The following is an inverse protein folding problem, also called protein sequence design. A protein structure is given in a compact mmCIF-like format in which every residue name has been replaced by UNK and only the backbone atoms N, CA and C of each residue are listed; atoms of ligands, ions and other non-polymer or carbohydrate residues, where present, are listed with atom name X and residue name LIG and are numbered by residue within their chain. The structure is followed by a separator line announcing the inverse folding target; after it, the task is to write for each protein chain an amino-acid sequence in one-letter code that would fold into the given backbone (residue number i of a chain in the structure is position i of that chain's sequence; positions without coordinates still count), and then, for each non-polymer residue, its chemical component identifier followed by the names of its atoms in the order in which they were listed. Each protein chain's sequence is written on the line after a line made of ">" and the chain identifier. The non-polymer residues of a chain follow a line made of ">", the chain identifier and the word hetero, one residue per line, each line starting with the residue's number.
data_IF_135799387635
#
_entry.id   IF_135799387635
#
_cell.length_a   1.000
_cell.length_b   1.000
_cell.length_c   1.000
_cell.angle_alpha   90.00
_cell.angle_beta   90.00
_cell.angle_gamma   90.00
#
_symmetry.space_group_name_H-M   'P 1'
#
loop_
_entity.id
_entity.type
_entity.pdbx_description
1 polymer ?
#
# COMPACT_ATOMS: atom_id res chain seq x y z
N UNK A 1 31.66 -47.79 -3.36
CA UNK A 1 31.88 -48.78 -2.46
C UNK A 1 30.76 -49.67 -1.68
N UNK A 2 30.98 -51.00 -1.27
CA UNK A 2 30.40 -51.58 -0.59
C UNK A 2 30.94 -51.93 1.00
N UNK A 3 29.59 -51.90 1.66
CA UNK A 3 30.24 -52.30 3.78
C UNK A 3 31.16 -52.86 3.70
N UNK A 4 31.14 -54.39 2.96
CA UNK A 4 31.96 -55.44 3.02
C UNK A 4 33.82 -54.64 2.37
N UNK A 5 33.95 -54.26 1.47
CA UNK A 5 34.82 -53.58 0.54
C UNK A 5 35.58 -52.24 1.69
N UNK A 6 34.52 -51.60 2.63
CA UNK A 6 35.27 -50.82 3.58
C UNK A 6 35.69 -50.97 4.91
N UNK A 7 34.93 -52.26 5.38
CA UNK A 7 35.42 -52.91 6.66
C UNK A 7 36.99 -53.38 6.13
N UNK A 8 36.76 -54.20 5.37
CA UNK A 8 38.24 -54.69 5.16
C UNK A 8 39.53 -53.71 4.55
N UNK A 9 39.03 -52.53 4.05
CA UNK A 9 40.20 -51.40 3.41
C UNK A 9 39.99 -50.97 5.03
N UNK A 10 39.53 -50.65 5.20
CA UNK A 10 39.44 -49.61 7.10
C UNK A 10 40.53 -50.71 8.19
N UNK A 11 40.10 -51.80 7.81
CA UNK A 11 40.94 -52.49 8.74
C UNK A 11 41.84 -52.79 8.64
N UNK A 12 42.35 -52.97 7.46
CA UNK A 12 43.85 -53.12 6.80
C UNK A 12 44.65 -51.65 6.96
N UNK A 13 44.06 -50.43 6.81
CA UNK A 13 44.58 -49.51 7.12
C UNK A 13 44.97 -48.74 8.73
N UNK A 14 44.46 -49.54 9.43
CA UNK A 14 44.39 -49.54 10.72
C UNK A 14 45.46 -50.39 11.36
N UNK A 15 46.38 -51.50 10.09
CA UNK A 15 46.81 -52.57 10.73
C UNK A 15 46.49 -53.67 11.73
N UNK A 16 44.99 -54.08 11.70
CA UNK A 16 44.59 -54.70 12.54
C UNK A 16 44.61 -56.10 11.31
N UNK A 17 44.91 -57.31 12.10
CA UNK A 17 44.20 -58.50 11.45
C UNK A 17 42.81 -58.87 11.41
N UNK A 18 42.23 -59.87 10.97
CA UNK A 18 40.59 -60.52 11.05
C UNK A 18 40.42 -60.49 12.69
N UNK A 19 41.35 -61.44 13.27
CA UNK A 19 41.24 -61.87 14.26
C UNK A 19 41.15 -60.88 15.98
N UNK A 20 42.36 -59.57 15.25
CA UNK A 20 42.60 -58.96 16.53
C UNK A 20 41.10 -57.47 16.13
N UNK A 21 40.45 -57.84 14.60
CA UNK A 21 38.84 -56.63 14.24
C UNK A 21 38.07 -57.91 15.02
N UNK A 22 37.82 -58.50 15.33
CA UNK A 22 36.90 -59.63 15.52
C UNK A 22 36.85 -59.61 17.46
N UNK A 23 37.94 -60.00 17.95
CA UNK A 23 38.44 -59.89 19.14
C UNK A 23 37.84 -58.70 19.71
N UNK A 24 38.44 -56.97 19.42
CA UNK A 24 37.79 -55.94 19.52
C UNK A 24 36.07 -55.49 19.61
N UNK A 25 35.50 -56.15 18.78
CA UNK A 25 34.20 -56.00 18.78
C UNK A 25 33.73 -57.37 19.18
N UNK A 26 33.79 -58.24 20.21
CA UNK A 26 33.39 -59.72 20.76
C UNK A 26 32.74 -60.63 19.67
N UNK A 27 33.65 -60.60 18.52
CA UNK A 27 32.61 -61.28 17.82
C UNK A 27 33.52 -62.69 17.28
N UNK A 28 33.11 -63.57 16.23
CA UNK A 28 34.23 -64.62 15.91
C UNK A 28 34.61 -63.84 14.92
N UNK A 29 35.72 -64.68 14.92
CA UNK A 29 37.01 -64.24 13.28
C UNK A 29 36.04 -64.54 11.99
N UNK A 30 35.15 -65.97 12.14
CA UNK A 30 34.43 -66.36 11.19
C UNK A 30 33.25 -65.32 10.47
N UNK A 31 32.78 -64.40 11.63
CA UNK A 31 31.89 -63.22 11.17
C UNK A 31 32.26 -62.28 10.63
N UNK A 32 34.01 -62.07 10.37
CA UNK A 32 34.36 -61.35 9.93
C UNK A 32 35.04 -61.34 8.51
N UNK A 33 35.03 -62.41 8.41
CA UNK A 33 35.62 -63.17 7.47
C UNK A 33 34.46 -63.29 6.24
N UNK A 34 33.08 -63.21 7.07
CA UNK A 34 31.53 -63.75 6.30
C UNK A 34 31.39 -61.79 6.12
N UNK A 35 31.38 -61.23 6.80
CA UNK A 35 31.35 -59.31 6.32
C UNK A 35 32.08 -58.91 5.46
N UNK A 36 33.76 -59.17 5.64
CA UNK A 36 34.33 -58.68 4.33
C UNK A 36 34.49 -59.64 2.85
N UNK A 37 33.41 -60.52 2.59
CA UNK A 37 33.83 -61.23 1.28
C UNK A 37 31.97 -61.25 0.98
N UNK A 38 31.33 -60.47 1.67
CA UNK A 38 29.47 -60.33 1.25
C UNK A 38 28.97 -61.73 1.49
N UNK A 39 28.96 -62.18 2.33
CA UNK A 39 28.73 -63.24 2.68
C UNK A 39 27.31 -63.34 3.97
N UNK A 40 27.49 -62.36 4.49
CA UNK A 40 26.30 -62.02 5.82
C UNK A 40 27.02 -60.45 5.93
N UNK A 41 26.00 -59.39 6.81
CA UNK A 41 26.09 -57.97 7.26
C UNK A 41 26.38 -58.54 9.03
N UNK A 42 27.05 -57.20 9.20
CA UNK A 42 27.05 -57.39 11.23
C UNK A 42 25.71 -57.00 11.34
N UNK A 43 25.63 -56.79 12.78
CA UNK A 43 24.15 -56.79 13.38
C UNK A 43 24.36 -55.11 13.23
N UNK A 44 22.97 -54.14 12.80
CA UNK A 44 22.72 -52.99 12.98
C UNK A 44 23.62 -52.32 14.20
N UNK A 45 23.39 -53.21 15.21
CA UNK A 45 23.86 -52.19 16.83
C UNK A 45 25.58 -52.35 16.43
N UNK A 46 26.19 -52.97 15.92
CA UNK A 46 27.77 -53.24 15.56
C UNK A 46 27.83 -52.39 15.02
N UNK A 47 27.36 -51.44 13.82
CA UNK A 47 27.58 -50.43 12.77
C UNK A 47 28.38 -49.17 13.77
N UNK A 48 28.04 -48.87 14.73
CA UNK A 48 28.41 -47.95 15.50
C UNK A 48 29.86 -48.25 15.75
N UNK A 49 29.89 -48.79 16.37
CA UNK A 49 30.92 -49.79 17.04
C UNK A 49 32.31 -50.19 15.66
N UNK A 50 32.03 -50.47 15.12
CA UNK A 50 32.82 -50.45 13.62
C UNK A 50 33.33 -49.19 13.41
N UNK A 51 32.28 -48.47 12.90
CA UNK A 51 32.61 -46.99 12.75
C UNK A 51 33.82 -46.43 13.11
N UNK A 52 33.65 -46.44 14.87
CA UNK A 52 34.37 -45.65 15.89
C UNK A 52 35.79 -46.49 15.67
N UNK A 53 35.73 -48.14 16.12
CA UNK A 53 37.15 -48.83 15.65
C UNK A 53 38.05 -48.10 14.34
N UNK A 54 36.89 -48.36 13.38
CA UNK A 54 38.14 -48.25 11.82
C UNK A 54 38.35 -46.54 12.14
N UNK A 55 37.81 -45.47 12.78
CA UNK A 55 38.18 -44.30 12.78
C UNK A 55 37.56 -43.45 11.49
N UNK A 56 36.02 -43.60 11.19
CA UNK A 56 35.26 -43.16 10.14
C UNK A 56 33.96 -42.99 10.34
N UNK A 57 33.18 -42.41 9.71
CA UNK A 57 31.46 -41.54 9.61
C UNK A 57 31.23 -43.73 9.75
N UNK A 58 29.81 -43.70 10.42
CA UNK A 58 28.76 -44.78 9.55
C UNK A 58 28.59 -44.51 8.00
N UNK A 59 27.88 -43.08 7.51
CA UNK A 59 28.02 -43.16 6.09
C UNK A 59 29.22 -43.44 5.13
N UNK A 60 30.50 -43.31 5.84
CA UNK A 60 31.73 -43.25 4.88
C UNK A 60 31.46 -45.15 4.87
N UNK A 61 30.90 -45.77 6.38
CA UNK A 61 31.91 -47.25 6.42
C UNK A 61 29.98 -48.02 5.26
N UNK A 62 28.74 -47.36 5.58
CA UNK A 62 28.48 -48.06 4.55
C UNK A 62 28.24 -47.54 2.75
N UNK A 63 29.58 -47.01 2.47
CA UNK A 63 29.73 -46.67 1.22
C UNK A 63 28.80 -45.33 0.68
N UNK A 64 28.57 -44.70 1.62
CA UNK A 64 28.01 -42.97 1.59
C UNK A 64 28.87 -42.53 0.87
N UNK A 65 29.12 -41.89 0.04
CA UNK A 65 30.35 -40.63 -0.33
C UNK A 65 29.64 -39.83 0.30
N UNK A 66 30.11 -39.18 1.38
CA UNK A 66 29.84 -37.62 1.69
C UNK A 66 31.16 -37.04 0.44
N UNK A 67 30.23 -36.29 -0.32
CA UNK A 67 30.66 -35.17 -0.31
C UNK A 67 31.10 -34.21 0.37
N UNK A 68 31.94 -33.98 0.89
CA UNK A 68 32.86 -33.18 1.63
C UNK A 68 33.74 -33.09 2.94
N UNK A 69 35.10 -33.23 2.00
CA UNK A 69 36.07 -33.13 3.16
C UNK A 69 35.91 -31.89 4.41
N UNK A 70 35.86 -32.02 5.65
CA UNK A 70 35.01 -31.20 7.12
C UNK A 70 36.07 -29.81 6.62
N UNK A 71 35.30 -28.75 7.24
CA UNK A 71 35.57 -27.72 8.70
C UNK A 71 35.96 -26.37 7.92
N UNK A 72 35.25 -26.19 7.30
CA UNK A 72 34.58 -24.51 7.69
C UNK A 72 33.54 -23.57 6.74
N UNK A 73 32.87 -25.36 6.53
CA UNK A 73 31.52 -23.89 5.81
C UNK A 73 30.36 -24.45 7.26
N UNK A 74 29.74 -23.61 7.71
CA UNK A 74 28.21 -23.03 8.26
C UNK A 74 27.85 -23.43 6.89
N UNK A 75 26.14 -24.57 7.51
CA UNK A 75 25.58 -24.47 7.01
C UNK A 75 24.74 -23.50 5.64
N UNK A 76 25.74 -24.24 4.41
CA UNK A 76 24.83 -23.32 3.17
C UNK A 76 23.56 -24.40 3.18
N UNK A 77 22.65 -24.11 3.80
CA UNK A 77 21.15 -24.05 2.98
C UNK A 77 21.73 -23.11 2.18
N UNK A 78 21.11 -23.44 0.83
CA UNK A 78 20.65 -23.04 -0.28
C UNK A 78 19.52 -21.60 -0.24
N UNK A 79 20.01 -20.79 0.68
CA UNK A 79 19.37 -19.83 1.06
C UNK A 79 20.62 -19.09 -0.60
N UNK A 80 19.51 -19.05 -1.46
CA UNK A 80 19.10 -17.83 -2.77
C UNK A 80 19.33 -16.40 -1.96
N UNK A 81 21.00 -16.41 -1.60
CA UNK A 81 21.13 -14.51 -1.18
C UNK A 81 20.62 -13.92 -2.51
N UNK A 82 19.40 -13.61 -2.29
CA UNK A 82 18.98 -12.12 -3.34
C UNK A 82 19.95 -11.29 -3.09
N UNK A 83 20.44 -11.07 -4.68
CA UNK A 83 21.77 -10.10 -4.45
C UNK A 83 20.83 -8.90 -3.82
N UNK A 84 21.42 -8.04 -2.74
CA UNK A 84 21.07 -6.77 -2.44
C UNK A 84 20.68 -5.78 -3.24
N UNK A 85 21.82 -5.94 -4.57
CA UNK A 85 21.07 -4.76 -5.70
C UNK A 85 19.42 -4.93 -6.43
N UNK A 86 19.00 -6.48 -6.35
CA UNK A 86 18.03 -6.70 -7.10
C UNK A 86 16.94 -6.50 -5.68
N UNK A 87 17.05 -6.87 -4.38
CA UNK A 87 16.17 -6.52 -3.38
C UNK A 87 15.88 -4.57 -3.40
N UNK A 88 17.13 -3.92 -3.94
CA UNK A 88 17.16 -2.87 -3.69
C UNK A 88 16.11 -2.07 -4.76
N UNK A 89 16.34 -2.35 -6.28
CA UNK A 89 16.06 -2.15 -7.11
C UNK A 89 14.07 -2.71 -6.91
N UNK A 90 13.66 -3.72 -6.68
CA UNK A 90 12.21 -4.43 -6.30
C UNK A 90 11.73 -3.35 -5.03
N UNK A 91 12.40 -2.54 -4.01
CA UNK A 91 11.87 -1.71 -3.09
C UNK A 91 11.65 -0.62 -3.66
N UNK A 92 12.38 0.52 -4.46
CA UNK A 92 12.23 0.96 -5.13
C UNK A 92 11.61 1.22 -6.44
N UNK A 93 11.20 -0.03 -7.31
CA UNK A 93 9.51 0.07 -7.74
C UNK A 93 8.55 -0.02 -6.84
N UNK A 94 8.74 -0.50 -6.01
CA UNK A 94 7.45 -0.40 -5.27
C UNK A 94 6.86 0.87 -4.90
N UNK A 95 7.80 1.35 -4.08
CA UNK A 95 8.00 2.55 -3.61
C UNK A 95 7.56 3.53 -5.01
N UNK A 96 8.17 3.55 -6.38
CA UNK A 96 7.37 4.25 -7.27
C UNK A 96 6.16 3.85 -7.89
N UNK A 97 5.46 2.80 -7.71
CA UNK A 97 4.31 2.17 -8.31
C UNK A 97 3.69 2.97 -6.74
N UNK A 98 3.99 2.71 -5.47
CA UNK A 98 3.00 3.51 -4.74
C UNK A 98 3.07 4.71 -4.69
N UNK A 99 3.78 5.73 -4.80
CA UNK A 99 3.67 7.08 -5.49
C UNK A 99 2.79 7.47 -6.77
N UNK A 100 3.22 6.35 -7.41
CA UNK A 100 2.32 6.68 -9.09
C UNK A 100 0.96 6.66 -8.54
N UNK A 101 0.48 5.69 -7.97
CA UNK A 101 -1.05 5.26 -7.65
C UNK A 101 -1.50 6.29 -6.94
N UNK A 102 -0.92 7.42 -6.07
CA UNK A 102 -1.35 8.33 -5.06
C UNK A 102 -1.60 9.47 -5.84
N UNK A 103 -0.49 9.59 -6.85
CA UNK A 103 -0.66 10.96 -7.90
C UNK A 103 -1.93 10.60 -8.62
N UNK A 104 -2.10 8.75 -9.34
CA UNK A 104 -3.60 8.88 -10.30
C UNK A 104 -4.58 9.30 -9.14
N UNK A 105 -4.95 8.67 -8.14
CA UNK A 105 -6.09 9.08 -7.43
C UNK A 105 -6.37 10.47 -6.89
N UNK A 106 -4.98 11.30 -6.90
CA UNK A 106 -5.18 12.74 -7.18
C UNK A 106 -5.84 13.05 -8.33
N UNK A 107 -5.15 12.56 -9.81
CA UNK A 107 -5.76 13.10 -10.77
C UNK A 107 -7.49 12.92 -10.98
N UNK A 108 -7.91 11.78 -10.49
CA UNK A 108 -9.00 11.45 -11.03
C UNK A 108 -9.93 11.68 -9.65
N UNK A 109 -9.41 12.26 -8.82
CA UNK A 109 -9.78 13.11 -7.65
C UNK A 109 -10.38 14.45 -8.32
N UNK A 110 -9.69 15.14 -9.07
CA UNK A 110 -9.86 16.22 -9.63
C UNK A 110 -10.98 16.71 -10.85
N UNK A 111 -10.75 15.35 -11.09
CA UNK A 111 -11.76 15.20 -12.74
C UNK A 111 -13.03 15.09 -11.96
N UNK A 112 -13.52 14.02 -10.82
CA UNK A 112 -14.54 14.22 -10.10
C UNK A 112 -14.89 15.65 -10.13
N UNK A 113 -14.17 16.39 -9.37
CA UNK A 113 -14.81 17.58 -8.76
C UNK A 113 -14.89 18.61 -9.90
N UNK A 114 -14.41 18.47 -10.73
CA UNK A 114 -14.62 19.24 -11.91
C UNK A 114 -16.18 18.46 -12.76
N UNK A 115 -16.39 17.62 -13.09
CA UNK A 115 -17.85 17.14 -13.39
C UNK A 115 -18.52 17.65 -12.88
N UNK A 116 -18.61 17.45 -11.01
CA UNK A 116 -19.42 18.01 -10.67
C UNK A 116 -19.80 19.20 -10.73
N UNK A 117 -19.06 19.97 -11.00
CA UNK A 117 -19.22 21.82 -11.09
C UNK A 117 -19.91 21.67 -12.59
N UNK A 118 -19.80 20.91 -13.33
CA UNK A 118 -20.62 21.41 -14.51
C UNK A 118 -21.92 20.98 -14.60
N UNK A 119 -21.87 19.35 -13.90
CA UNK A 119 -23.11 19.18 -13.54
C UNK A 119 -24.38 19.77 -12.66
N UNK A 120 -23.80 20.98 -12.07
CA UNK A 120 -24.40 21.81 -11.38
C UNK A 120 -24.51 23.10 -11.71
N UNK A 121 -23.68 23.44 -11.72
CA UNK A 121 -23.58 25.21 -12.40
C UNK A 121 -23.79 25.11 -13.61
N UNK A 122 -23.49 24.65 -14.73
CA UNK A 122 -23.83 24.67 -16.16
C UNK A 122 -22.74 25.19 -16.57
N UNK A 123 -21.43 25.56 -16.47
CA UNK A 123 -20.79 26.42 -16.90
C UNK A 123 -19.30 25.69 -16.89
N UNK A 124 -18.63 25.74 -17.83
CA UNK A 124 -17.39 24.97 -18.46
C UNK A 124 -16.35 26.32 -17.65
N UNK A 125 -15.69 25.09 -17.14
CA UNK A 125 -14.34 26.34 -15.98
C UNK A 125 -13.51 26.60 -17.19
N UNK A 126 -12.65 27.57 -16.67
CA UNK A 126 -11.27 27.85 -17.41
C UNK A 126 -9.79 26.97 -16.94
N UNK A 127 -9.27 27.05 -17.53
CA UNK A 127 -7.56 26.34 -16.86
C UNK A 127 -7.30 26.68 -15.86
N UNK A 128 -7.36 25.58 -14.72
CA UNK A 128 -7.10 25.71 -13.28
C UNK A 128 -5.42 25.64 -13.52
N UNK A 129 -4.78 26.99 -12.46
CA UNK A 129 -3.53 26.55 -12.06
C UNK A 129 -3.25 26.00 -10.88
N UNK A 130 -4.51 25.75 -9.81
CA UNK A 130 -4.39 24.91 -8.35
C UNK A 130 -5.74 24.98 -8.01
N UNK A 131 -5.83 23.58 -7.37
CA UNK A 131 -6.54 23.33 -6.70
C UNK A 131 -6.52 22.71 -5.50
N UNK A 132 -7.94 23.40 -4.67
CA UNK A 132 -7.43 22.55 -3.12
C UNK A 132 -8.62 22.14 -2.54
N UNK A 133 -9.19 20.99 -1.62
CA UNK A 133 -9.92 20.97 -0.90
C UNK A 133 -9.96 20.79 0.68
N UNK A 134 -10.32 21.42 1.18
CA UNK A 134 -10.75 21.47 3.04
C UNK A 134 -12.04 20.90 3.43
N UNK A 135 -11.78 19.94 3.96
CA UNK A 135 -12.74 19.35 4.42
C UNK A 135 -13.45 19.72 6.41
N UNK A 136 -14.12 19.96 6.86
CA UNK A 136 -15.03 20.65 8.32
C UNK A 136 -15.45 19.61 9.10
N UNK A 137 -15.38 18.67 8.74
CA UNK A 137 -16.14 17.33 9.82
C UNK A 137 -15.11 17.75 11.01
N UNK A 138 -14.58 17.33 11.40
CA UNK A 138 -13.89 17.99 12.70
C UNK A 138 -14.74 19.14 13.51
N UNK A 139 -14.81 19.99 12.50
CA UNK A 139 -15.97 21.17 13.07
C UNK A 139 -17.11 21.32 13.19
N UNK A 140 -17.53 19.86 12.45
CA UNK A 140 -19.10 19.68 12.95
C UNK A 140 -19.52 19.39 14.21
N UNK A 141 -18.35 18.65 14.78
CA UNK A 141 -18.59 17.79 15.88
C UNK A 141 -18.03 18.61 17.12
N UNK A 142 -18.01 19.86 17.17
CA UNK A 142 -17.86 20.82 18.25
C UNK A 142 -19.68 21.36 18.70
N UNK A 143 -19.94 21.08 19.67
CA UNK A 143 -20.81 21.53 20.00
C UNK A 143 -20.77 23.28 20.15
N UNK A 144 -20.36 24.32 19.13
CA UNK A 144 -20.07 24.99 19.38
C UNK A 144 -21.06 25.91 20.28
N UNK A 145 -20.97 26.92 21.34
CA UNK A 145 -21.25 27.08 22.33
C UNK A 145 -22.81 27.92 21.52
N UNK A 146 -22.36 28.71 20.15
CA UNK A 146 -23.25 30.01 19.67
C UNK A 146 -24.30 28.87 18.59
N UNK A 147 -24.38 27.70 18.06
CA UNK A 147 -25.06 27.05 17.61
C UNK A 147 -25.11 27.66 16.03
N UNK A 148 -23.42 27.86 15.87
CA UNK A 148 -23.42 28.01 14.78
C UNK A 148 -22.62 26.63 13.30
N UNK A 149 -23.31 26.71 12.71
CA UNK A 149 -23.44 25.36 12.00
C UNK A 149 -22.01 25.72 10.46
N UNK A 150 -20.98 24.71 10.70
CA UNK A 150 -20.22 24.74 9.18
C UNK A 150 -20.69 23.72 7.86
N UNK A 151 -20.12 24.62 6.58
CA UNK A 151 -20.07 23.72 5.69
C UNK A 151 -19.61 22.32 5.96
N UNK A 152 -19.81 21.02 5.16
CA UNK A 152 -19.41 20.18 5.15
C UNK A 152 -17.96 19.98 4.35
N UNK A 153 -17.45 20.65 3.15
CA UNK A 153 -16.22 21.17 2.57
C UNK A 153 -16.26 22.08 1.75
N UNK A 154 -15.06 22.70 1.46
CA UNK A 154 -15.09 23.58 0.29
C UNK A 154 -13.90 23.57 -0.61
N UNK A 155 -14.10 23.62 -2.06
CA UNK A 155 -13.24 23.50 -3.22
C UNK A 155 -12.99 24.98 -3.34
N UNK A 156 -11.52 24.83 -3.53
CA UNK A 156 -10.94 25.70 -4.22
C UNK A 156 -10.21 25.77 -5.31
N UNK A 157 -10.30 26.71 -6.25
CA UNK A 157 -9.52 26.60 -7.38
C UNK A 157 -9.57 28.23 -7.50
N UNK A 158 -8.05 28.03 -7.97
CA UNK A 158 -6.98 29.10 -8.82
C UNK A 158 -6.81 28.99 -10.40
N UNK A 159 -7.51 30.20 -11.34
CA UNK A 159 -7.43 29.75 -12.79
C UNK A 159 -6.38 30.78 -13.14
N UNK A 160 -5.73 30.29 -14.35
CA UNK A 160 -4.32 30.68 -14.64
C UNK A 160 -4.91 31.88 -15.53
N UNK A 161 -3.86 32.50 -15.34
CA UNK A 161 -3.89 34.32 -15.73
C UNK A 161 -4.22 34.10 -17.32
N UNK A 162 -4.96 33.87 -18.12
CA UNK A 162 -5.37 33.64 -19.72
C UNK A 162 -6.90 34.27 -20.33
N UNK A 163 -6.83 34.87 -21.17
CA UNK A 163 -7.70 35.74 -21.90
C UNK A 163 -8.90 34.73 -22.09
N UNK A 164 -9.17 33.29 -21.50
CA UNK A 164 -10.23 32.59 -20.92
C UNK A 164 -10.89 33.20 -19.68
N UNK A 165 -10.29 34.03 -18.81
CA UNK A 165 -11.12 34.33 -17.30
C UNK A 165 -12.16 35.36 -17.50
N UNK A 166 -12.14 36.19 -18.93
CA UNK A 166 -12.67 37.02 -19.13
C UNK A 166 -14.14 37.04 -19.64
N UNK A 167 -13.98 35.48 -20.82
CA UNK A 167 -14.68 35.04 -21.16
C UNK A 167 -15.52 34.08 -19.96
N UNK A 168 -15.02 33.31 -19.28
CA UNK A 168 -15.96 32.89 -18.28
C UNK A 168 -17.08 33.93 -17.67
N UNK A 169 -16.48 35.08 -17.03
CA UNK A 169 -17.15 36.08 -16.50
C UNK A 169 -18.56 36.43 -17.31
N UNK A 170 -18.21 36.97 -18.44
CA UNK A 170 -19.05 36.93 -19.63
C UNK A 170 -20.05 35.76 -19.87
N UNK A 171 -19.37 34.78 -19.83
CA UNK A 171 -20.62 33.55 -19.53
C UNK A 171 -21.45 33.50 -18.45
N UNK A 172 -20.72 33.87 -16.94
CA UNK A 172 -21.25 34.09 -16.16
C UNK A 172 -22.63 35.11 -15.97
N UNK A 173 -21.96 36.12 -16.80
CA UNK A 173 -23.43 37.66 -16.63
C UNK A 173 -24.26 36.86 -17.54
N UNK A 174 -24.28 36.37 -18.85
CA UNK A 174 -25.63 35.69 -19.77
C UNK A 174 -26.14 34.81 -19.18
N UNK A 175 -25.72 34.00 -18.22
CA UNK A 175 -26.47 32.92 -17.06
C UNK A 175 -27.38 33.77 -16.51
N UNK A 176 -28.88 33.22 -16.78
CA UNK A 176 -29.59 33.56 -15.29
C UNK A 176 -29.33 32.72 -14.33
N UNK A 177 -28.74 31.63 -14.41
CA UNK A 177 -27.99 31.08 -12.97
C UNK A 177 -27.32 31.55 -11.94
N UNK A 178 -26.63 32.38 -12.86
CA UNK A 178 -25.52 33.17 -11.70
C UNK A 178 -25.88 34.70 -11.27
N UNK A 179 -25.95 34.77 -9.48
CA UNK A 179 -26.45 35.92 -9.40
C UNK A 179 -25.13 36.95 -9.54
N UNK A 180 -25.32 38.35 -9.33
CA UNK A 180 -24.39 39.35 -9.33
C UNK A 180 -24.11 40.24 -8.35
N UNK A 181 -25.71 40.59 -7.41
CA UNK A 181 -25.63 40.99 -6.59
C UNK A 181 -24.81 40.82 -5.55
N UNK A 182 -24.62 41.42 -4.00
CA UNK A 182 -24.56 40.77 -2.80
C UNK A 182 -25.71 40.34 -2.18
N UNK A 183 -25.37 38.55 -2.98
CA UNK A 183 -26.85 38.06 -1.89
C UNK A 183 -26.87 38.68 -0.83
N UNK A 184 -28.39 39.01 -0.29
CA UNK A 184 -28.68 39.73 0.65
C UNK A 184 -28.69 38.02 1.95
N UNK A 185 -27.72 38.09 3.16
CA UNK A 185 -27.25 37.36 3.76
C UNK A 185 -28.12 37.27 4.43
N UNK A 186 -29.29 36.19 4.64
CA UNK A 186 -30.13 35.82 5.82
C UNK A 186 -29.07 35.14 6.83
N UNK A 187 -28.40 35.97 7.97
CA UNK A 187 -27.59 35.07 8.84
C UNK A 187 -27.43 33.86 9.37
N UNK A 188 -28.89 32.98 9.30
CA UNK A 188 -29.59 31.91 9.30
C UNK A 188 -29.30 30.71 8.43
N UNK A 189 -29.44 31.29 7.17
CA UNK A 189 -29.33 30.63 6.20
C UNK A 189 -27.66 29.79 5.81
N UNK A 190 -26.92 30.14 5.92
CA UNK A 190 -25.88 30.01 4.82
C UNK A 190 -24.42 29.89 6.96
N UNK A 191 -23.72 28.88 6.58
CA UNK A 191 -22.86 28.63 7.41
C UNK A 191 -21.83 29.48 7.32
N UNK A 192 -21.40 29.90 8.80
CA UNK A 192 -20.81 31.30 8.94
C UNK A 192 -19.47 31.23 8.28
N UNK A 193 -18.57 29.75 8.18
CA UNK A 193 -17.31 30.15 7.03
C UNK A 193 -17.75 30.73 5.95
N UNK A 194 -19.00 30.30 5.21
CA UNK A 194 -18.87 30.99 4.10
C UNK A 194 -19.26 32.31 4.12
N UNK A 195 -20.33 33.35 4.76
CA UNK A 195 -20.61 34.83 4.84
C UNK A 195 -19.77 35.62 4.15
N UNK A 196 -17.67 35.42 4.66
CA UNK A 196 -16.56 36.23 4.45
C UNK A 196 -16.80 35.98 2.24
N UNK A 197 -16.79 34.45 2.01
CA UNK A 197 -16.09 34.37 0.47
C UNK A 197 -17.22 34.71 -0.20
N UNK A 198 -18.73 34.70 0.30
CA UNK A 198 -19.73 35.24 -0.64
C UNK A 198 -19.72 37.22 -0.58
N UNK A 199 -19.90 37.38 0.86
CA UNK A 199 -19.58 39.00 0.19
C UNK A 199 -18.37 39.39 -0.08
N UNK A 200 -17.40 38.55 -0.70
CA UNK A 200 -16.49 39.32 -1.69
C UNK A 200 -15.97 38.60 -2.83
N UNK A 201 -17.55 38.05 -3.58
CA UNK A 201 -18.11 37.59 -4.48
C UNK A 201 -18.42 38.76 -5.33
N UNK A 202 -17.84 37.86 -6.98
CA UNK A 202 -18.60 39.11 -7.99
C UNK A 202 -20.07 38.29 -8.46
N UNK A 203 -19.47 37.41 -8.43
CA UNK A 203 -20.81 36.42 -9.03
C UNK A 203 -20.80 34.96 -7.72
N UNK A 204 -22.27 34.58 -7.84
CA UNK A 204 -22.62 33.19 -7.34
C UNK A 204 -23.73 32.62 -7.14
N UNK A 205 -23.47 30.95 -6.89
CA UNK A 205 -24.75 30.57 -7.93
C UNK A 205 -25.14 29.43 -6.36
N UNK A 206 -26.11 29.58 -5.89
CA UNK A 206 -26.69 28.18 -4.99
C UNK A 206 -27.43 27.30 -5.82
N UNK A 207 -27.55 26.02 -5.30
CA UNK A 207 -28.08 25.26 -6.16
C UNK A 207 -28.85 23.83 -4.96
N UNK A 208 -30.00 24.09 -5.11
CA UNK A 208 -30.63 22.10 -3.86
C UNK A 208 -29.90 21.21 -5.14
N UNK A 209 -28.99 20.40 -4.30
CA UNK A 209 -28.44 19.20 -4.97
C UNK A 209 -29.34 18.62 -5.60
N UNK A 210 -30.79 18.31 -4.55
CA UNK A 210 -31.57 17.33 -4.76
C UNK A 210 -32.78 17.68 -5.90
N UNK A 211 -33.29 18.67 -5.64
CA UNK A 211 -34.32 19.14 -6.13
C UNK A 211 -34.02 20.22 -7.94
N UNK A 212 -32.78 20.36 -8.03
CA UNK A 212 -32.43 20.92 -8.90
C UNK A 212 -32.55 22.55 -9.28
N UNK A 213 -33.21 23.17 -8.01
CA UNK A 213 -33.27 24.76 -8.01
C UNK A 213 -31.93 25.69 -7.48
N UNK A 214 -32.11 26.85 -8.35
CA UNK A 214 -30.97 27.51 -8.35
C UNK A 214 -31.68 29.00 -8.37
N UNK A 215 -30.51 29.35 -7.23
CA UNK A 215 -30.91 30.64 -5.99
C UNK A 215 -31.99 30.24 -5.39
N UNK A 216 -32.82 29.24 -5.61
CA UNK A 216 -33.91 29.54 -4.47
C UNK A 216 -33.85 28.66 -2.88
N UNK A 217 -34.02 29.73 -2.03
CA UNK A 217 -33.65 29.61 -0.52
C UNK A 217 -35.00 28.78 0.35
N UNK A 218 -36.43 28.19 -0.67
CA UNK A 218 -37.45 27.57 0.15
C UNK A 218 -36.64 26.25 0.69
N UNK A 219 -37.11 25.96 1.81
CA UNK A 219 -36.49 24.61 2.51
C UNK A 219 -37.70 23.39 2.51
N UNK A 220 -37.30 22.53 2.22
CA UNK A 220 -38.06 21.34 2.43
C UNK A 220 -37.81 20.65 3.84
N UNK A 221 -39.16 20.12 4.35
CA UNK A 221 -38.73 19.70 6.10
C UNK A 221 -38.06 18.27 5.46
N UNK A 222 -37.12 18.35 6.43
CA UNK A 222 -35.58 17.47 6.82
C UNK A 222 -34.62 18.17 6.41
N UNK A 223 -33.31 17.16 5.66
CA UNK A 223 -32.03 17.70 5.31
C UNK A 223 -32.42 18.21 4.11
N UNK A 224 -32.05 19.08 3.72
CA UNK A 224 -31.95 20.25 2.16
C UNK A 224 -30.05 20.14 2.15
N UNK A 225 -29.49 19.78 1.31
CA UNK A 225 -28.10 19.37 0.78
C UNK A 225 -28.33 20.68 -0.38
N UNK A 226 -26.58 21.34 -0.15
CA UNK A 226 -26.83 22.74 -1.07
C UNK A 226 -25.64 22.82 -1.32
N UNK A 227 -25.10 23.26 -2.76
CA UNK A 227 -23.80 23.82 -3.50
C UNK A 227 -23.76 25.10 -3.23
N UNK A 228 -23.26 25.58 -3.55
CA UNK A 228 -22.88 27.63 -3.13
C UNK A 228 -21.45 27.42 -4.16
N UNK A 229 -21.80 27.97 -5.26
CA UNK A 229 -20.23 28.37 -6.12
C UNK A 229 -20.04 30.02 -5.64
N UNK A 230 -18.72 30.75 -5.57
CA UNK A 230 -18.48 31.73 -5.20
C UNK A 230 -17.52 32.19 -6.06
N UNK A 231 -17.82 32.97 -6.81
CA UNK A 231 -16.61 33.63 -7.94
C UNK A 231 -16.18 35.00 -7.67
N UNK A 232 -14.74 35.19 -7.64
CA UNK A 232 -13.88 36.38 -7.62
C UNK A 232 -13.38 36.78 -8.51
N UNK A 233 -13.48 37.52 -9.59
CA UNK A 233 -12.75 37.97 -10.57
C UNK A 233 -11.17 38.57 -10.48
N UNK A 234 -11.44 39.30 -9.51
CA UNK A 234 -10.29 40.12 -9.10
C UNK A 234 -9.20 38.99 -8.96
N UNK A 235 -9.88 38.26 -7.73
CA UNK A 235 -8.67 37.30 -7.59
C UNK A 235 -8.33 36.19 -8.27
N UNK A 236 -9.43 35.68 -9.47
CA UNK A 236 -8.64 34.77 -10.04
C UNK A 236 -9.20 33.54 -9.43
N UNK A 237 -10.60 34.02 -8.68
CA UNK A 237 -11.01 32.24 -7.69
C UNK A 237 -11.99 32.03 -7.45
N UNK A 238 -12.52 30.47 -7.83
CA UNK A 238 -13.45 30.11 -7.65
C UNK A 238 -13.88 29.23 -6.05
N UNK A 239 -14.57 29.36 -5.12
CA UNK A 239 -14.75 28.70 -4.08
C UNK A 239 -16.51 28.14 -4.07
N UNK A 240 -16.04 26.54 -3.86
CA UNK A 240 -17.50 25.84 -4.01
C UNK A 240 -17.75 24.88 -2.57
N UNK A 241 -19.01 25.70 -2.06
CA UNK A 241 -19.38 25.05 -0.26
C UNK A 241 -20.22 23.86 -0.70
N UNK A 242 -19.98 23.02 0.15
CA UNK A 242 -21.08 21.89 0.39
C UNK A 242 -21.59 22.18 1.73
N UNK A 243 -23.20 22.34 1.86
CA UNK A 243 -23.52 22.12 3.28
C UNK A 243 -24.85 21.80 2.98
N UNK A 244 -25.30 21.48 4.50
CA UNK A 244 -26.68 21.39 5.10
C UNK A 244 -27.06 21.92 5.88
N UNK A 245 -28.95 22.26 5.12
CA UNK A 245 -29.60 22.91 6.04
C UNK A 245 -31.17 21.41 6.76
N UNK A 246 -31.08 21.63 8.01
CA UNK A 246 -31.81 21.08 8.24
C UNK A 246 -33.23 21.88 8.79
N UNK A 247 -34.57 21.20 8.21
CA UNK A 247 -35.95 21.83 8.54
C UNK A 247 -36.40 21.05 9.69
N UNK A 248 -37.15 21.30 10.61
CA UNK A 248 -37.86 20.37 11.62
C UNK A 248 -39.79 20.58 11.18
#
# INVERSE_FOLDING_TARGET
>A
MKLSEQIKKYRKENNLTQEQFASKLFVSKQAVSKWETNRSYPDINLLPQIAEMLNISIDELIGKKDTENSTNNQEKIIEKKIPKKKIFICSAIVLFIAIFCVFLISILNSNKYLIKTKKYFKVKMPDIESFEMQNFENWLNQETEFGNYYPKSMYYYIFKDNQKLEDFSFHLNESADWGKDKMKTSSEFFPVAIEKYLANSDYYCLVNVKTKEINNYDLEKGINHFMLACYQINNKRLYIFEFDKEVK
#
